data_IF_764054024960
#
_entry.id   IF_764054024960
#
_cell.length_a   1.000
_cell.length_b   1.000
_cell.length_c   1.000
_cell.angle_alpha   90.00
_cell.angle_beta   90.00
_cell.angle_gamma   90.00
#
_symmetry.space_group_name_H-M   'P 1'
#
loop_
_entity.id
_entity.type
_entity.pdbx_description
1 polymer ?
#
# COMPACT_ATOMS: atom_id res chain seq x y z
N UNK A 1 43.30 -17.08 17.89
CA UNK A 1 42.08 -15.94 18.56
C UNK A 1 41.88 -14.94 18.05
N UNK A 2 40.51 -15.17 17.36
CA UNK A 2 40.04 -14.02 16.46
C UNK A 2 39.17 -13.26 17.16
N UNK A 3 39.05 -11.87 17.27
CA UNK A 3 38.28 -10.81 17.93
C UNK A 3 37.29 -10.39 16.97
N UNK A 4 36.00 -10.60 17.55
CA UNK A 4 34.64 -10.31 16.45
C UNK A 4 34.36 -8.94 17.44
N UNK A 5 34.14 -7.82 16.44
CA UNK A 5 33.78 -6.49 17.12
C UNK A 5 32.19 -6.66 16.50
N UNK A 6 31.69 -6.37 17.66
CA UNK A 6 30.19 -6.13 17.90
C UNK A 6 30.19 -4.90 17.25
N UNK A 7 28.92 -4.50 15.98
CA UNK A 7 28.88 -2.83 16.00
C UNK A 7 27.39 -3.01 16.25
N UNK A 8 27.04 -1.71 16.67
CA UNK A 8 25.60 -1.36 17.53
C UNK A 8 23.95 -1.20 16.29
N UNK A 9 23.83 -2.17 16.74
CA UNK A 9 22.07 -1.67 16.13
C UNK A 9 21.74 -0.46 17.18
N UNK A 10 21.38 0.78 15.92
CA UNK A 10 20.83 1.83 16.14
C UNK A 10 19.34 1.49 16.85
N UNK A 11 18.78 1.56 18.20
CA UNK A 11 17.33 2.01 18.53
C UNK A 11 16.75 2.78 18.78
N UNK A 12 16.26 3.10 17.18
CA UNK A 12 14.80 3.97 16.54
C UNK A 12 13.81 3.42 16.01
N UNK A 13 13.74 2.05 15.92
CA UNK A 13 12.30 1.83 15.65
C UNK A 13 11.62 0.67 16.86
N UNK A 14 11.59 1.55 18.02
CA UNK A 14 10.91 1.47 19.38
C UNK A 14 9.52 1.76 19.52
N UNK A 15 8.40 1.93 18.31
CA UNK A 15 6.95 2.44 18.64
C UNK A 15 6.43 1.23 18.07
N UNK A 16 5.78 0.58 18.29
CA UNK A 16 3.98 0.17 17.66
C UNK A 16 4.00 -1.50 18.51
N UNK A 17 4.20 -1.99 19.83
CA UNK A 17 3.43 -2.84 20.48
C UNK A 17 2.67 -2.80 21.33
N UNK A 18 1.08 -2.41 21.11
CA UNK A 18 0.26 -2.56 22.26
C UNK A 18 -0.36 -3.80 22.58
N UNK A 19 -0.05 -3.95 23.99
CA UNK A 19 -0.55 -5.91 23.95
C UNK A 19 -1.77 -6.31 23.41
N UNK A 20 -2.07 -7.58 23.21
CA UNK A 20 -3.42 -8.05 22.93
C UNK A 20 -4.02 -8.91 24.49
N UNK A 21 -5.47 -8.32 24.61
CA UNK A 21 -5.80 -8.88 25.76
C UNK A 21 -6.07 -10.65 25.11
N UNK A 22 -5.86 -11.73 26.32
CA UNK A 22 -5.59 -13.10 26.00
C UNK A 22 -7.09 -13.35 26.36
N UNK A 23 -7.54 -14.24 24.82
CA UNK A 23 -8.67 -15.31 24.95
C UNK A 23 -8.46 -16.64 24.83
N UNK A 24 -9.19 -17.08 25.30
CA UNK A 24 -8.92 -18.60 25.43
C UNK A 24 -9.33 -19.06 24.73
N UNK A 25 -8.57 -20.25 24.08
CA UNK A 25 -7.96 -21.32 23.07
C UNK A 25 -8.79 -22.26 22.51
N UNK A 26 -9.72 -22.59 21.62
CA UNK A 26 -10.71 -23.16 21.43
C UNK A 26 -10.25 -24.04 19.95
N UNK A 27 -9.67 -25.21 20.57
CA UNK A 27 -8.75 -26.48 20.10
C UNK A 27 -9.87 -26.80 19.00
N UNK A 28 -11.21 -26.47 17.97
CA UNK A 28 -11.55 -26.39 16.78
C UNK A 28 -11.46 -25.83 15.26
N UNK A 29 -10.32 -24.78 15.56
CA UNK A 29 -9.98 -23.61 14.55
C UNK A 29 -8.71 -24.07 13.86
N UNK A 30 -8.27 -24.90 13.39
CA UNK A 30 -7.28 -25.87 12.30
C UNK A 30 -7.34 -25.21 10.93
N UNK A 31 -8.37 -23.65 10.97
CA UNK A 31 -8.40 -22.95 9.83
C UNK A 31 -8.17 -21.67 10.10
N UNK A 32 -6.64 -21.85 10.89
CA UNK A 32 -5.92 -20.44 10.65
C UNK A 32 -5.78 -19.40 11.52
N UNK A 33 -5.49 -19.52 12.87
CA UNK A 33 -5.28 -18.38 13.19
C UNK A 33 -4.97 -16.92 12.70
N UNK A 34 -6.03 -15.84 12.45
CA UNK A 34 -6.08 -14.80 12.16
C UNK A 34 -6.23 -13.63 12.61
N UNK A 35 -5.53 -12.84 12.84
CA UNK A 35 -4.92 -11.70 13.66
C UNK A 35 -5.85 -10.21 12.59
N UNK A 36 -6.48 -9.59 13.35
CA UNK A 36 -6.91 -8.52 12.85
C UNK A 36 -6.80 -7.20 14.12
N UNK A 37 -6.56 -5.89 13.78
CA UNK A 37 -5.85 -4.94 14.90
C UNK A 37 -6.39 -3.18 13.55
N UNK A 38 -6.53 -2.59 14.53
CA UNK A 38 -6.57 -1.19 13.63
C UNK A 38 -5.25 -0.64 14.44
N UNK A 39 -4.31 0.01 13.20
CA UNK A 39 -3.35 1.17 13.35
C UNK A 39 -3.50 2.14 13.58
N UNK A 40 -2.71 2.86 14.20
CA UNK A 40 -3.10 4.71 14.57
C UNK A 40 -3.14 5.62 13.67
N UNK A 41 -3.22 4.96 12.42
CA UNK A 41 -3.42 5.86 11.05
C UNK A 41 -5.18 5.44 10.62
N UNK A 42 -6.02 4.44 10.96
CA UNK A 42 -6.93 4.28 10.72
C UNK A 42 -7.27 2.94 10.12
N UNK A 43 -6.57 2.42 9.61
CA UNK A 43 -6.02 1.19 8.51
C UNK A 43 -6.07 -0.10 9.17
N UNK A 44 -7.06 -1.30 8.44
CA UNK A 44 -7.44 -2.28 9.43
C UNK A 44 -5.60 -3.06 8.61
N UNK A 45 -5.69 -4.23 9.75
CA UNK A 45 -4.40 -4.85 9.00
C UNK A 45 -5.13 -6.24 9.55
N UNK A 46 -4.68 -7.13 8.88
CA UNK A 46 -4.96 -8.92 8.98
C UNK A 46 -4.08 -9.30 8.96
N UNK A 47 -3.38 -10.70 9.30
CA UNK A 47 -2.45 -11.42 9.45
C UNK A 47 -2.91 -12.99 9.81
N UNK A 48 -2.36 -13.82 8.59
CA UNK A 48 -2.56 -15.32 8.90
C UNK A 48 -1.31 -16.01 9.26
N UNK A 49 -1.65 -17.12 9.99
CA UNK A 49 -0.52 -17.72 10.10
C UNK A 49 0.48 -18.13 9.14
N UNK A 50 0.03 -17.67 8.01
CA UNK A 50 0.80 -18.37 6.66
C UNK A 50 2.03 -17.32 6.64
N UNK A 51 1.59 -16.09 7.08
CA UNK A 51 2.61 -14.86 6.64
C UNK A 51 1.78 -13.95 5.38
N UNK A 52 0.54 -14.41 5.23
CA UNK A 52 -0.10 -13.27 4.35
C UNK A 52 -0.49 -11.88 5.51
N UNK A 53 -0.16 -10.33 4.64
CA UNK A 53 -0.86 -9.64 5.44
C UNK A 53 -1.65 -9.10 4.59
N UNK A 54 -2.95 -8.46 5.22
CA UNK A 54 -3.70 -7.65 4.20
C UNK A 54 -3.68 -6.16 5.18
N UNK A 55 -3.25 -5.23 4.49
CA UNK A 55 -4.11 -3.96 5.13
C UNK A 55 -4.97 -2.97 4.36
N UNK A 56 -5.65 -2.66 4.91
CA UNK A 56 -7.03 -1.86 4.48
C UNK A 56 -7.21 -0.14 4.93
N UNK A 57 -7.13 0.60 3.89
CA UNK A 57 -7.40 1.77 3.91
C UNK A 57 -8.81 2.03 3.38
N UNK A 58 -9.60 1.83 4.80
CA UNK A 58 -11.54 2.29 4.44
C UNK A 58 -11.25 3.03 4.01
N UNK A 59 -11.16 4.44 4.10
CA UNK A 59 -11.14 6.13 3.87
C UNK A 59 -11.18 5.88 2.43
N UNK A 60 -10.08 5.51 2.23
CA UNK A 60 -9.18 5.37 0.77
C UNK A 60 -10.33 4.27 -0.22
N UNK A 61 -10.39 3.04 0.30
CA UNK A 61 -10.91 1.83 -0.53
C UNK A 61 -9.43 1.30 -1.11
N UNK A 62 -8.44 1.33 -0.71
CA UNK A 62 -7.25 1.19 -1.23
C UNK A 62 -6.94 -0.63 -0.27
N UNK A 63 -6.65 -1.53 -0.67
CA UNK A 63 -6.31 -2.40 0.13
C UNK A 63 -4.50 -2.91 -0.40
N UNK A 64 -3.51 -3.44 0.25
CA UNK A 64 -2.66 -3.79 0.20
C UNK A 64 -2.92 -5.39 0.83
N UNK A 65 -2.00 -6.65 -0.12
CA UNK A 65 -2.19 -7.50 0.33
C UNK A 65 -0.55 -7.97 -0.16
N UNK A 66 0.11 -8.57 0.61
CA UNK A 66 0.96 -8.95 0.40
C UNK A 66 1.32 -10.85 0.79
N UNK A 67 1.98 -12.22 0.00
CA UNK A 67 1.68 -13.34 0.11
C UNK A 67 2.80 -13.93 0.61
N UNK A 68 3.18 -15.04 1.08
CA UNK A 68 4.22 -15.66 1.92
C UNK A 68 5.62 -15.70 0.77
N UNK A 69 4.99 -15.61 -0.33
CA UNK A 69 6.23 -15.66 -1.55
C UNK A 69 6.92 -14.42 -1.81
N UNK A 70 6.31 -13.20 -1.07
CA UNK A 70 7.36 -12.00 -1.49
C UNK A 70 6.07 -11.40 -2.76
N UNK A 71 5.07 -12.19 -3.19
CA UNK A 71 4.41 -11.01 -4.22
C UNK A 71 3.22 -10.50 -3.23
N UNK A 72 2.96 -9.18 -4.25
CA UNK A 72 2.12 -8.39 -3.15
C UNK A 72 0.86 -7.88 -4.23
N UNK A 73 -0.07 -7.46 -3.80
CA UNK A 73 -0.95 -6.54 -4.44
C UNK A 73 -1.89 -5.25 -3.81
N UNK A 74 -1.69 -4.54 -4.72
CA UNK A 74 -2.88 -3.24 -4.15
C UNK A 74 -3.99 -3.04 -5.32
N UNK A 75 -5.23 -3.29 -4.37
CA UNK A 75 -6.53 -3.43 -5.11
C UNK A 75 -6.46 -2.08 -4.96
N UNK A 76 -7.22 -0.73 -5.93
CA UNK A 76 -7.71 0.41 -6.31
C UNK A 76 -9.17 0.41 -6.02
N UNK A 77 -10.02 1.44 -5.62
CA UNK A 77 -11.07 1.42 -5.23
C UNK A 77 -12.48 1.39 -6.94
N UNK A 78 -11.41 1.45 -8.12
CA UNK A 78 -11.74 1.74 -9.58
C UNK A 78 -12.24 0.18 -9.71
N UNK A 79 -11.25 -0.83 -8.81
CA UNK A 79 -11.26 -2.32 -9.08
C UNK A 79 -9.64 -2.69 -10.53
N UNK A 80 -9.20 -1.64 -10.88
CA UNK A 80 -7.71 -1.68 -11.54
C UNK A 80 -6.91 -2.42 -9.93
N UNK A 81 -5.81 -2.85 -10.03
CA UNK A 81 -4.94 -3.11 -9.36
C UNK A 81 -3.13 -2.83 -9.70
N UNK A 82 -2.52 -2.77 -8.85
CA UNK A 82 -1.07 -2.96 -8.63
C UNK A 82 -0.71 -3.99 -8.22
N UNK A 83 0.12 -5.11 -9.18
CA UNK A 83 1.28 -6.68 -8.74
C UNK A 83 2.34 -6.34 -8.72
N UNK A 84 3.02 -6.69 -7.65
CA UNK A 84 4.50 -6.99 -7.90
C UNK A 84 4.52 -8.35 -7.95
N UNK A 85 5.28 -9.15 -8.70
CA UNK A 85 4.80 -10.65 -8.78
C UNK A 85 6.29 -11.36 -7.44
N UNK A 86 7.24 -10.56 -7.48
CA UNK A 86 8.04 -10.94 -6.03
C UNK A 86 8.26 -9.67 -5.56
N UNK A 87 9.12 -10.01 -4.60
CA UNK A 87 9.89 -8.52 -4.04
C UNK A 87 11.07 -7.73 -4.45
N UNK A 88 11.12 -6.60 -4.52
CA UNK A 88 12.33 -5.95 -6.05
C UNK A 88 11.84 -5.97 -7.30
N UNK A 89 10.68 -6.67 -7.53
CA UNK A 89 10.14 -6.40 -9.12
C UNK A 89 9.04 -5.17 -9.52
N UNK A 90 9.43 -4.30 -10.85
CA UNK A 90 8.85 -2.89 -10.55
C UNK A 90 7.16 -3.69 -10.50
N UNK A 91 6.20 -3.04 -9.97
CA UNK A 91 5.14 -2.80 -9.90
C UNK A 91 4.12 -2.82 -11.35
N UNK A 92 3.42 -3.05 -11.17
CA UNK A 92 2.34 -3.21 -12.94
C UNK A 92 1.07 -3.15 -12.37
N UNK A 93 0.41 -2.11 -13.16
CA UNK A 93 -0.75 -1.63 -13.16
C UNK A 93 -1.73 -2.48 -14.12
N UNK A 94 -2.62 -3.62 -13.56
CA UNK A 94 -3.45 -4.06 -14.29
C UNK A 94 -4.88 -3.91 -14.21
N UNK A 95 -5.78 -3.44 -15.38
CA UNK A 95 -6.86 -3.34 -16.14
C UNK A 95 -7.90 -5.02 -15.95
N UNK A 96 -8.15 -5.17 -15.03
CA UNK A 96 -9.31 -6.52 -15.36
C UNK A 96 -10.38 -6.31 -16.29
N UNK A 97 -11.00 -5.08 -16.77
CA UNK A 97 -11.96 -4.88 -17.15
C UNK A 97 -11.26 -4.65 -18.71
N UNK A 98 -10.22 -4.62 -19.18
CA UNK A 98 -9.85 -4.54 -20.86
C UNK A 98 -8.47 -5.86 -20.79
N UNK A 99 -8.78 -6.98 -21.63
CA UNK A 99 -8.06 -7.94 -21.57
C UNK A 99 -7.00 -7.45 -22.52
N UNK A 100 -7.42 -6.61 -23.41
CA UNK A 100 -6.26 -6.25 -24.41
C UNK A 100 -5.26 -5.04 -23.86
N UNK A 101 -5.65 -4.48 -22.70
CA UNK A 101 -4.67 -3.61 -21.78
C UNK A 101 -3.87 -4.15 -21.65
N UNK A 102 -2.59 -4.04 -22.01
CA UNK A 102 -0.99 -4.65 -21.60
C UNK A 102 -1.26 -3.85 -20.11
N UNK A 103 -0.26 -5.35 -19.11
CA UNK A 103 -0.13 -4.31 -17.57
C UNK A 103 1.09 -3.26 -17.57
N UNK A 104 1.32 -2.07 -17.34
CA UNK A 104 1.94 -0.85 -17.50
C UNK A 104 2.56 -1.03 -15.92
N UNK A 105 4.04 -0.86 -16.47
CA UNK A 105 4.83 -0.26 -15.27
C UNK A 105 4.20 0.77 -14.34
N UNK A 106 4.40 0.77 -13.19
CA UNK A 106 4.01 2.15 -12.19
C UNK A 106 5.32 2.26 -11.67
N UNK A 107 5.21 4.09 -11.86
CA UNK A 107 6.60 4.81 -11.23
C UNK A 107 6.21 5.22 -9.67
N UNK A 108 7.66 4.41 -9.14
CA UNK A 108 7.90 4.36 -7.71
C UNK A 108 8.79 5.60 -7.48
N UNK A 109 8.39 6.63 -6.43
CA UNK A 109 9.33 7.70 -6.00
C UNK A 109 8.74 8.36 -4.82
N UNK A 110 9.76 9.74 -4.53
CA UNK A 110 9.22 10.69 -3.22
C UNK A 110 8.54 11.74 -4.08
N UNK A 111 7.70 12.19 -3.38
CA UNK A 111 6.83 12.84 -4.48
C UNK A 111 6.32 14.22 -2.68
N UNK A 112 5.73 15.35 -3.39
CA UNK A 112 5.24 16.48 -2.07
C UNK A 112 3.46 15.92 -2.65
N UNK A 113 2.93 16.17 -1.59
CA UNK A 113 1.33 16.01 -2.41
C UNK A 113 1.16 16.94 -1.61
N UNK A 114 -0.07 17.98 -2.57
CA UNK A 114 -0.22 18.88 -1.85
C UNK A 114 -1.45 18.83 -0.97
N UNK A 115 -1.13 19.13 0.31
CA UNK A 115 -1.93 19.49 1.61
C UNK A 115 -1.41 18.53 2.75
N UNK A 116 -0.54 17.75 1.65
CA UNK A 116 0.55 17.12 2.66
C UNK A 116 1.64 17.98 3.71
N UNK A 117 2.53 17.68 4.48
CA UNK A 117 3.25 19.07 5.54
C UNK A 117 4.72 18.40 4.98
N UNK A 118 5.16 16.83 4.61
CA UNK A 118 6.10 16.27 4.47
C UNK A 118 5.68 15.40 2.66
N UNK A 119 6.95 14.98 1.99
CA UNK A 119 7.46 14.06 1.16
C UNK A 119 6.88 13.09 1.55
N UNK A 120 6.09 12.34 0.72
CA UNK A 120 5.31 10.77 0.89
C UNK A 120 6.51 10.03 -0.02
N UNK A 121 6.62 8.56 -0.37
CA UNK A 121 6.69 7.85 -0.83
C UNK A 121 5.41 7.00 -1.54
N UNK A 122 5.07 7.14 -3.21
CA UNK A 122 3.88 7.05 -3.79
C UNK A 122 4.27 6.50 -4.88
N UNK A 123 3.55 5.10 -5.16
CA UNK A 123 3.29 4.98 -6.39
C UNK A 123 2.09 5.57 -7.26
N UNK A 124 3.34 5.87 -8.75
CA UNK A 124 2.48 7.08 -9.53
C UNK A 124 1.81 6.31 -11.22
N UNK A 125 0.86 6.42 -11.55
CA UNK A 125 0.59 6.20 -12.61
C UNK A 125 -0.55 7.02 -13.58
N UNK A 126 -0.76 7.01 -14.68
CA UNK A 126 -1.69 7.69 -15.50
C UNK A 126 -2.49 7.14 -16.40
N UNK A 127 -3.67 7.78 -16.56
CA UNK A 127 -4.17 7.31 -17.13
C UNK A 127 -4.78 8.88 -18.19
N UNK A 128 -5.83 8.95 -18.97
CA UNK A 128 -5.98 9.44 -20.12
C UNK A 128 -6.54 10.44 -19.08
N UNK A 129 -7.12 10.80 -18.21
CA UNK A 129 -7.47 11.53 -17.38
C UNK A 129 -7.27 12.75 -16.52
N UNK A 130 -6.25 11.49 -15.85
CA UNK A 130 -5.55 11.93 -14.44
C UNK A 130 -4.10 11.66 -14.14
N UNK A 131 -3.44 12.36 -13.29
CA UNK A 131 -2.50 11.35 -12.54
C UNK A 131 -2.69 10.60 -11.33
N UNK A 132 -2.51 9.54 -10.91
CA UNK A 132 -3.00 9.14 -9.73
C UNK A 132 -1.95 8.81 -9.07
N UNK A 133 -2.33 8.74 -7.46
CA UNK A 133 -1.28 8.43 -6.42
C UNK A 133 -1.35 7.65 -5.71
N UNK A 134 -0.42 7.33 -4.92
CA UNK A 134 -1.10 5.96 -3.78
C UNK A 134 -0.08 6.04 -2.67
N UNK A 135 -0.22 7.04 -1.55
CA UNK A 135 0.86 7.10 -0.63
C UNK A 135 1.01 5.48 0.04
N UNK A 136 2.16 4.48 -0.56
CA UNK A 136 2.48 3.42 0.35
C UNK A 136 2.31 3.25 1.56
N UNK A 137 2.65 4.16 2.39
CA UNK A 137 2.60 4.00 4.03
C UNK A 137 1.02 3.99 4.65
N UNK A 138 0.48 5.13 4.22
CA UNK A 138 -0.85 5.13 4.47
C UNK A 138 -2.16 4.61 3.89
N UNK A 139 -1.56 4.11 2.09
CA UNK A 139 -2.91 3.41 2.03
C UNK A 139 -3.39 4.33 0.94
N UNK A 140 -3.44 5.84 0.98
CA UNK A 140 -4.29 6.93 0.65
C UNK A 140 -4.45 6.97 -0.75
N UNK A 141 -5.70 7.35 -1.35
CA UNK A 141 -5.72 7.88 -2.88
C UNK A 141 -6.14 9.04 -3.10
N UNK A 142 -4.99 9.19 -4.16
CA UNK A 142 -4.86 11.04 -4.82
C UNK A 142 -5.00 10.94 -6.27
N UNK A 143 -5.73 11.30 -6.55
CA UNK A 143 -6.42 11.53 -8.17
C UNK A 143 -6.24 13.25 -8.47
N UNK A 144 -4.79 13.21 -9.11
CA UNK A 144 -4.74 14.60 -9.67
C UNK A 144 -5.07 15.15 -11.20
N UNK A 145 -6.11 15.81 -11.72
CA UNK A 145 -6.90 16.20 -12.48
C UNK A 145 -6.12 17.33 -13.43
N UNK A 146 -5.66 17.04 -14.54
CA UNK A 146 -4.37 18.45 -15.33
C UNK A 146 -5.86 19.94 -14.97
N UNK A 147 -5.79 20.66 -14.54
CA UNK A 147 -7.19 21.61 -14.35
C UNK A 147 -7.26 22.09 -15.85
N UNK A 148 -8.03 22.58 -16.34
CA UNK A 148 -8.81 22.65 -17.87
C UNK A 148 -8.12 24.03 -17.86
N UNK A 149 -7.00 24.49 -18.34
CA UNK A 149 -6.28 25.43 -19.20
C UNK A 149 -7.97 25.70 -20.33
N UNK A 150 -8.57 26.67 -20.37
CA UNK A 150 -9.63 27.12 -21.57
C UNK A 150 -10.88 27.06 -21.49
N UNK A 151 -11.61 27.37 -20.20
CA UNK A 151 -12.69 28.14 -20.74
C UNK A 151 -13.33 29.60 -20.12
N UNK A 152 -12.00 30.67 -19.60
CA UNK A 152 -12.39 31.85 -19.23
C UNK A 152 -11.56 32.75 -20.25
N UNK A 153 -11.18 32.47 -21.71
CA UNK A 153 -10.69 33.26 -22.77
C UNK A 153 -11.84 33.74 -23.86
N UNK A 154 -12.62 33.31 -23.86
CA UNK A 154 -13.39 33.00 -25.39
C UNK A 154 -15.00 33.97 -24.57
N UNK A 155 -15.07 35.10 -24.27
CA UNK A 155 -15.79 35.82 -23.63
C UNK A 155 -15.46 37.41 -23.72
N UNK A 156 -14.94 38.44 -25.26
CA UNK A 156 -14.85 39.24 -25.61
C UNK A 156 -15.95 39.53 -26.48
#
# INVERSE_FOLDING_TARGET
MAEFWEEGIDDQDSNLWVYADEFEDNPEDDLGHRERYQLNNGNWVDIDYRGHRKIENTTSGVIYEEHASGSAVVSLPDGRFLHQPFKGEPWLLHNPYDEEELPRRVQTGCTQIPGENKPRFVYTFHDRWATHLIDAQTLQYYVARPERADLQGAMR
#
